data_IF_248121821389
#
_entry.id   IF_248121821389
#
_cell.length_a   1.000
_cell.length_b   1.000
_cell.length_c   1.000
_cell.angle_alpha   90.00
_cell.angle_beta   90.00
_cell.angle_gamma   90.00
#
_symmetry.space_group_name_H-M   'P 1'
#
loop_
_entity.id
_entity.type
_entity.pdbx_description
1 polymer ?
#
# COMPACT_ATOMS: atom_id res chain seq x y z
N UNK A 1 31.35 19.49 -6.26
CA UNK A 1 30.88 18.98 -6.53
C UNK A 1 30.29 18.62 -6.55
N UNK A 2 29.57 18.21 -6.84
CA UNK A 2 28.66 17.47 -7.22
C UNK A 2 27.68 17.10 -6.39
N UNK A 3 27.49 17.12 -5.99
CA UNK A 3 26.79 16.84 -5.51
C UNK A 3 25.55 16.47 -5.91
N UNK A 4 24.89 15.47 -5.77
CA UNK A 4 24.24 14.82 -6.45
C UNK A 4 23.45 15.62 -7.05
N UNK A 5 22.97 17.08 -6.42
CA UNK A 5 21.52 17.47 -6.73
C UNK A 5 20.50 16.52 -6.89
N UNK A 6 20.12 16.07 -6.45
CA UNK A 6 18.90 15.03 -6.55
C UNK A 6 18.34 15.89 -5.57
N UNK A 7 17.30 16.78 -6.32
CA UNK A 7 16.05 17.33 -5.33
C UNK A 7 15.04 16.23 -5.27
N UNK A 8 14.20 16.08 -4.43
CA UNK A 8 12.99 14.98 -4.48
C UNK A 8 12.17 16.78 -3.98
N UNK A 9 11.43 16.56 -5.32
CA UNK A 9 10.05 17.58 -4.56
C UNK A 9 9.28 16.42 -4.42
N UNK A 10 8.44 16.79 -3.08
CA UNK A 10 7.74 16.07 -3.10
C UNK A 10 5.92 17.00 -2.93
N UNK A 11 5.08 16.50 -4.44
CA UNK A 11 4.07 17.53 -4.60
C UNK A 11 3.23 16.50 -3.98
N UNK A 12 2.22 16.91 -3.69
CA UNK A 12 0.76 16.95 -2.86
C UNK A 12 0.57 15.52 -3.64
N UNK A 13 0.77 15.12 -4.79
CA UNK A 13 0.37 14.16 -5.57
C UNK A 13 1.76 12.98 -6.02
N UNK A 14 2.30 13.41 -5.90
CA UNK A 14 3.58 12.87 -6.44
C UNK A 14 4.69 12.19 -4.77
N UNK A 15 5.15 11.15 -5.05
CA UNK A 15 5.97 10.28 -4.35
C UNK A 15 7.36 10.37 -5.16
N UNK A 16 8.25 10.91 -4.89
CA UNK A 16 9.70 10.44 -5.29
C UNK A 16 10.58 9.35 -4.75
N UNK A 17 10.58 8.16 -5.62
CA UNK A 17 11.34 7.25 -5.15
C UNK A 17 12.67 7.54 -5.95
N UNK A 18 13.19 6.53 -4.99
CA UNK A 18 15.21 6.98 -5.45
C UNK A 18 15.96 5.68 -6.13
N UNK A 19 15.76 4.27 -5.05
CA UNK A 19 16.22 3.37 -4.75
C UNK A 19 16.20 1.89 -5.53
N UNK A 20 14.42 1.96 -5.80
CA UNK A 20 13.59 0.94 -5.66
C UNK A 20 12.70 1.24 -6.93
N UNK A 21 12.74 -0.28 -7.82
CA UNK A 21 11.74 -0.31 -8.80
C UNK A 21 10.21 -0.51 -7.94
N UNK A 22 9.65 0.03 -9.30
CA UNK A 22 8.06 0.32 -8.45
C UNK A 22 6.97 -1.27 -8.87
N UNK A 23 6.04 -1.35 -7.78
CA UNK A 23 5.34 -2.58 -7.74
C UNK A 23 4.33 -2.55 -8.65
N UNK A 24 4.30 -3.57 -9.58
CA UNK A 24 3.47 -3.97 -10.54
C UNK A 24 2.79 -5.13 -10.81
N UNK A 25 1.37 -5.39 -11.64
CA UNK A 25 1.35 -6.84 -11.76
C UNK A 25 -0.23 -7.29 -10.59
N UNK A 26 -0.97 -7.98 -10.99
CA UNK A 26 -1.53 -9.10 -9.86
C UNK A 26 -0.77 -10.17 -9.79
N UNK A 27 -0.63 -10.66 -8.76
CA UNK A 27 -0.45 -12.05 -8.31
C UNK A 27 -1.08 -12.56 -6.88
N UNK A 28 -1.51 -14.17 -7.09
CA UNK A 28 -2.13 -14.78 -6.43
C UNK A 28 -1.85 -15.09 -5.66
N UNK A 29 -2.57 -15.40 -4.04
CA UNK A 29 -2.28 -16.22 -2.97
C UNK A 29 -3.08 -16.06 -2.00
N UNK A 30 -2.91 -17.43 -1.04
CA UNK A 30 -3.99 -17.76 -0.10
C UNK A 30 -3.45 -17.20 1.22
N UNK A 31 -4.32 -16.98 2.10
CA UNK A 31 -4.36 -16.62 3.46
C UNK A 31 -4.57 -18.28 4.29
N UNK A 32 -4.18 -18.63 5.24
CA UNK A 32 -4.11 -19.57 6.08
C UNK A 32 -5.12 -19.30 7.03
N UNK A 33 -5.76 -20.48 7.66
CA UNK A 33 -6.60 -19.64 9.31
C UNK A 33 -5.82 -19.54 9.90
N UNK A 34 -4.88 -18.89 10.10
CA UNK A 34 -3.68 -18.44 11.54
C UNK A 34 -3.37 -17.60 10.62
N UNK A 35 -4.17 -16.31 9.33
CA UNK A 35 -3.28 -15.00 9.17
C UNK A 35 -2.34 -15.13 8.68
N UNK A 36 -1.54 -16.13 8.05
CA UNK A 36 -0.25 -16.40 7.20
C UNK A 36 -0.23 -16.54 5.78
N UNK A 37 0.24 -15.65 4.99
CA UNK A 37 0.03 -15.91 3.56
C UNK A 37 1.70 -14.98 3.10
N UNK A 38 2.21 -15.83 2.27
CA UNK A 38 3.33 -16.17 1.61
C UNK A 38 3.76 -14.76 0.04
N UNK A 39 4.51 -13.72 0.87
CA UNK A 39 4.11 -12.68 -0.18
C UNK A 39 5.08 -13.62 -1.45
N UNK A 40 4.29 -12.74 -2.85
CA UNK A 40 4.59 -13.31 -3.86
C UNK A 40 5.95 -12.83 -4.49
N UNK A 41 7.36 -13.82 -4.98
CA UNK A 41 8.47 -13.55 -5.23
C UNK A 41 8.25 -12.34 -6.17
N UNK A 42 7.84 -11.83 -7.18
CA UNK A 42 7.87 -10.83 -7.88
C UNK A 42 7.32 -9.34 -6.89
N UNK A 43 7.19 -9.45 -5.94
CA UNK A 43 6.62 -8.44 -4.74
C UNK A 43 7.80 -8.54 -3.90
N UNK A 44 8.58 -9.75 -3.66
CA UNK A 44 9.97 -9.52 -2.55
C UNK A 44 11.52 -9.00 -3.50
N UNK A 45 11.23 -9.84 -4.69
CA UNK A 45 12.08 -8.87 -5.85
C UNK A 45 12.26 -7.36 -5.79
N UNK A 46 11.59 -6.85 -5.61
CA UNK A 46 11.46 -5.40 -5.59
C UNK A 46 12.08 -4.82 -4.38
N UNK A 47 12.21 -5.45 -3.10
CA UNK A 47 12.67 -4.66 -1.66
C UNK A 47 14.19 -5.15 -1.71
N UNK A 48 15.09 -4.66 -1.45
CA UNK A 48 16.17 -4.88 -0.96
C UNK A 48 16.10 -5.88 0.10
N UNK A 49 17.08 -6.89 0.66
CA UNK A 49 16.74 -7.73 1.19
C UNK A 49 16.77 -7.30 3.10
N UNK A 50 17.93 -6.19 3.36
CA UNK A 50 18.24 -5.10 4.47
C UNK A 50 16.93 -4.51 4.55
N UNK A 51 15.63 -4.31 3.92
CA UNK A 51 14.71 -3.47 4.04
C UNK A 51 13.57 -4.17 4.19
N UNK A 52 13.78 -5.57 4.49
CA UNK A 52 12.75 -6.24 3.96
C UNK A 52 11.45 -6.39 5.38
N UNK A 53 10.47 -4.82 5.54
CA UNK A 53 9.71 -4.89 6.60
C UNK A 53 8.82 -3.90 6.15
N UNK A 54 7.27 -4.20 6.23
CA UNK A 54 6.14 -4.05 5.38
C UNK A 54 5.62 -3.36 6.65
N UNK A 55 4.60 -2.14 6.10
CA UNK A 55 3.48 -1.79 6.99
C UNK A 55 1.98 -2.26 5.84
N UNK A 56 1.34 -2.83 7.22
CA UNK A 56 0.12 -2.84 6.37
C UNK A 56 -1.35 -2.16 7.11
N UNK A 57 -2.06 -2.16 6.42
CA UNK A 57 -3.51 -1.20 7.00
C UNK A 57 -4.42 -1.27 5.98
N UNK A 58 -6.24 -1.04 6.46
CA UNK A 58 -6.68 -1.19 5.70
C UNK A 58 -6.45 0.36 5.23
N UNK A 59 -7.08 0.16 4.15
CA UNK A 59 -7.34 1.29 2.76
C UNK A 59 -7.98 2.58 3.28
N UNK A 60 -8.08 3.57 3.08
CA UNK A 60 -8.61 4.85 3.45
C UNK A 60 -10.00 4.98 2.33
N UNK A 61 -9.56 4.56 0.78
CA UNK A 61 -10.51 4.78 0.15
C UNK A 61 -11.08 3.43 -0.48
N UNK A 62 -10.51 2.64 -0.78
CA UNK A 62 -10.71 1.45 -1.11
C UNK A 62 -10.99 0.24 -0.32
N UNK A 63 -11.83 -0.64 -0.85
CA UNK A 63 -12.35 -2.46 0.10
C UNK A 63 -10.61 -2.92 0.19
N UNK A 64 -9.86 -2.78 0.64
CA UNK A 64 -8.48 -3.58 0.02
C UNK A 64 -7.61 -3.25 1.45
N UNK A 65 -7.00 -4.01 1.72
CA UNK A 65 -5.47 -3.54 2.39
C UNK A 65 -4.27 -3.05 1.82
N UNK A 66 -3.30 -1.89 2.16
CA UNK A 66 -2.48 -0.99 1.35
C UNK A 66 -1.01 -2.11 2.29
N UNK A 67 -0.12 -2.02 1.60
CA UNK A 67 1.52 -2.59 2.38
C UNK A 67 2.10 -1.46 1.29
N UNK A 68 2.89 -1.01 2.11
CA UNK A 68 4.11 -0.33 2.05
C UNK A 68 5.73 -0.75 2.39
N UNK A 69 6.40 -0.84 1.62
CA UNK A 69 7.78 -0.56 2.40
C UNK A 69 7.55 0.40 3.46
N UNK A 70 8.56 0.27 4.31
CA UNK A 70 8.62 1.33 5.68
C UNK A 70 9.16 2.42 5.42
N UNK A 71 10.05 2.76 3.65
CA UNK A 71 10.30 4.27 3.48
C UNK A 71 9.35 4.43 3.00
N UNK A 72 8.47 3.96 2.30
CA UNK A 72 6.82 4.86 1.46
C UNK A 72 6.23 4.82 2.59
N UNK A 73 6.17 4.35 3.57
CA UNK A 73 5.29 4.25 4.73
C UNK A 73 5.70 5.80 5.58
N UNK A 74 6.72 5.73 5.84
CA UNK A 74 7.22 7.67 6.00
C UNK A 74 6.63 8.52 5.29
N UNK A 75 6.84 8.25 3.68
CA UNK A 75 6.33 9.74 3.31
C UNK A 75 5.35 9.55 3.22
N UNK A 76 4.15 8.71 3.03
CA UNK A 76 3.01 8.61 3.12
C UNK A 76 2.14 9.28 4.09
N UNK A 77 2.50 8.60 5.40
CA UNK A 77 1.94 9.06 6.62
C UNK A 77 2.49 10.56 7.33
N UNK A 78 3.56 11.07 6.34
CA UNK A 78 3.97 12.25 6.48
C UNK A 78 3.44 13.39 5.94
N UNK A 79 3.15 12.42 4.66
CA UNK A 79 1.84 13.43 4.03
C UNK A 79 0.68 13.89 4.38
N UNK A 80 -0.49 12.86 5.53
CA UNK A 80 -1.01 12.98 5.91
C UNK A 80 -1.24 13.54 7.08
N UNK A 81 0.04 13.50 8.29
CA UNK A 81 0.08 14.10 9.40
C UNK A 81 0.13 15.71 8.78
N UNK A 82 0.83 15.74 7.69
CA UNK A 82 0.94 17.55 7.40
C UNK A 82 -0.10 18.24 7.01
N UNK A 83 -1.18 17.62 7.10
CA UNK A 83 -2.78 18.27 7.00
C UNK A 83 -3.29 18.50 8.11
N UNK A 84 -2.38 17.65 9.45
CA UNK A 84 -3.70 17.86 10.83
C UNK A 84 -3.08 18.41 11.59
N UNK A 85 -4.22 19.49 12.66
CA UNK A 85 -3.85 19.84 13.55
C UNK A 85 -4.03 19.04 14.83
N UNK A 86 -2.75 18.48 14.86
CA UNK A 86 -2.43 17.75 16.35
C UNK A 86 -2.69 18.46 17.86
N UNK A 87 -1.88 19.66 17.45
CA UNK A 87 -1.92 20.67 18.94
C UNK A 87 -3.53 21.00 19.36
N UNK A 88 -4.20 21.55 18.35
CA UNK A 88 -5.78 22.03 19.05
C UNK A 88 -6.76 21.43 18.35
N UNK A 89 -6.73 20.53 17.59
CA UNK A 89 -8.33 20.07 16.64
C UNK A 89 -8.18 18.93 17.27
N UNK A 90 -9.34 18.68 18.29
CA UNK A 90 -9.95 17.24 18.58
C UNK A 90 -10.33 15.92 17.88
N UNK A 91 -10.88 16.67 16.53
CA UNK A 91 -11.32 15.52 15.52
C UNK A 91 -9.92 14.97 14.52
N UNK A 92 -9.13 16.09 14.65
CA UNK A 92 -7.65 15.98 14.06
C UNK A 92 -6.78 14.87 14.92
N UNK A 93 -6.99 15.02 15.59
CA UNK A 93 -5.93 13.72 16.91
C UNK A 93 -6.83 12.57 16.65
N UNK A 94 -8.43 12.58 16.93
CA UNK A 94 -9.05 11.11 16.85
C UNK A 94 -8.59 10.72 15.36
N UNK A 95 -9.01 11.55 14.47
CA UNK A 95 -8.25 10.59 12.86
C UNK A 95 -7.24 10.38 12.74
N UNK A 96 -6.62 10.84 13.10
CA UNK A 96 -4.55 9.98 13.58
C UNK A 96 -4.49 9.37 13.68
N UNK A 97 -5.13 9.34 15.41
CA UNK A 97 -5.69 7.86 16.09
C UNK A 97 -6.26 6.53 15.88
N UNK A 98 -7.28 7.05 15.18
CA UNK A 98 -7.71 5.85 14.39
C UNK A 98 -6.61 5.22 13.41
N UNK A 99 -6.45 6.24 12.10
CA UNK A 99 -4.94 6.03 11.53
C UNK A 99 -3.82 5.45 11.43
N UNK A 100 -3.61 5.28 13.43
CA UNK A 100 -2.45 4.44 13.61
C UNK A 100 -3.15 3.42 13.97
N UNK A 101 -3.67 3.04 14.63
CA UNK A 101 -4.29 1.67 15.79
C UNK A 101 -4.64 0.94 14.82
N UNK A 102 -4.94 0.96 13.72
CA UNK A 102 -4.87 -0.11 12.83
C UNK A 102 -4.11 -0.13 11.76
N UNK A 103 -2.98 -0.22 11.99
CA UNK A 103 -1.67 -0.08 11.16
C UNK A 103 -0.85 -1.35 12.02
N UNK A 104 -0.22 -2.21 10.90
CA UNK A 104 0.97 -3.31 11.72
C UNK A 104 2.22 -2.95 11.11
N UNK A 105 3.04 -3.78 11.73
CA UNK A 105 4.01 -3.69 11.06
C UNK A 105 4.54 -5.29 10.60
N UNK A 106 5.85 -5.75 9.29
CA UNK A 106 5.18 -7.18 9.04
C UNK A 106 6.70 -7.07 8.53
N UNK A 107 7.42 -8.86 9.15
CA UNK A 107 8.67 -8.84 8.71
C UNK A 107 8.56 -9.88 7.61
N UNK A 108 8.27 -10.49 6.61
CA UNK A 108 8.38 -11.91 5.97
C UNK A 108 9.73 -13.29 6.76
N UNK A 109 9.10 -14.25 7.22
CA UNK A 109 10.14 -15.09 7.79
C UNK A 109 11.24 -15.47 6.50
N UNK A 110 12.58 -16.06 7.20
CA UNK A 110 13.64 -16.27 6.09
C UNK A 110 13.47 -17.00 5.53
N UNK A 111 12.52 -18.32 5.61
CA UNK A 111 12.25 -19.58 5.45
C UNK A 111 11.18 -19.33 3.92
N UNK A 112 10.34 -19.00 4.11
CA UNK A 112 9.05 -18.95 2.94
C UNK A 112 8.63 -17.58 2.89
N UNK A 113 8.87 -16.62 3.44
CA UNK A 113 8.85 -15.29 3.10
C UNK A 113 6.99 -15.14 3.01
N UNK A 114 7.06 -15.62 4.21
CA UNK A 114 5.79 -15.95 4.53
C UNK A 114 5.46 -14.50 6.13
N UNK A 115 4.16 -13.82 6.03
CA UNK A 115 4.04 -12.58 6.56
C UNK A 115 2.73 -12.99 7.38
N UNK A 116 2.48 -12.50 8.77
CA UNK A 116 1.02 -12.72 9.12
C UNK A 116 0.18 -11.53 9.92
N UNK A 117 -1.01 -11.74 9.19
CA UNK A 117 -1.81 -10.37 9.39
C UNK A 117 -2.66 -10.57 10.56
N UNK A 118 -2.94 -9.67 11.15
CA UNK A 118 -4.60 -9.79 12.50
C UNK A 118 -5.09 -9.90 11.72
N UNK A 119 -6.40 -10.81 12.10
CA UNK A 119 -7.76 -11.30 11.98
C UNK A 119 -8.37 -9.93 11.47
N UNK A 120 -8.44 -9.25 12.78
CA UNK A 120 -9.19 -7.69 12.51
C UNK A 120 -9.49 -7.14 11.11
N UNK A 121 -7.49 -6.90 10.76
CA UNK A 121 -7.38 -6.22 9.37
C UNK A 121 -7.66 -7.07 8.46
N UNK A 122 -7.72 -8.10 8.49
CA UNK A 122 -8.19 -9.38 7.31
C UNK A 122 -9.59 -9.06 7.12
N UNK A 123 -10.52 -9.04 7.96
CA UNK A 123 -11.67 -9.02 8.42
C UNK A 123 -12.48 -7.65 7.87
N UNK A 124 -11.40 -6.13 7.89
CA UNK A 124 -11.49 -4.98 7.46
C UNK A 124 -11.58 -4.94 6.27
N UNK A 125 -10.90 -5.87 5.39
CA UNK A 125 -11.05 -5.91 4.27
C UNK A 125 -12.02 -7.18 3.58
N UNK A 126 -12.42 -7.71 3.92
CA UNK A 126 -13.04 -9.11 3.43
C UNK A 126 -12.44 -9.93 2.97
N UNK A 127 -11.18 -10.43 3.67
CA UNK A 127 -10.25 -11.41 3.38
C UNK A 127 -10.72 -12.48 4.12
N UNK A 128 -11.06 -13.26 3.48
CA UNK A 128 -10.76 -14.78 4.07
C UNK A 128 -9.97 -15.87 3.85
N UNK A 129 -9.81 -15.95 2.42
CA UNK A 129 -8.91 -17.10 2.04
C UNK A 129 -7.86 -16.50 0.71
N UNK A 130 -8.49 -16.60 -0.16
CA UNK A 130 -8.07 -16.26 -1.97
C UNK A 130 -7.52 -14.38 -1.99
N UNK A 131 -6.44 -13.99 -1.95
CA UNK A 131 -6.10 -12.93 -2.04
C UNK A 131 -5.28 -12.59 -3.46
N UNK A 132 -5.69 -11.59 -3.94
CA UNK A 132 -4.44 -10.91 -4.82
C UNK A 132 -4.37 -9.69 -4.64
N UNK A 133 -2.17 -9.92 -4.46
CA UNK A 133 -1.44 -8.69 -4.30
C UNK A 133 -1.58 -7.93 -5.58
N UNK A 134 -1.74 -6.51 -5.87
CA UNK A 134 -2.05 -5.89 -6.84
C UNK A 134 -0.44 -4.85 -6.79
N UNK A 135 0.51 -4.85 -7.58
CA UNK A 135 1.18 -3.45 -7.91
C UNK A 135 0.66 -2.27 -8.12
N UNK A 136 0.49 -0.96 -7.70
CA UNK A 136 0.52 0.19 -8.10
C UNK A 136 1.36 1.20 -7.64
N UNK A 137 2.71 0.69 -8.03
CA UNK A 137 3.73 1.16 -8.00
C UNK A 137 4.42 1.38 -6.72
N UNK A 138 4.43 2.70 -5.97
CA UNK A 138 4.47 2.95 -4.78
C UNK A 138 4.02 2.06 -3.79
N UNK A 139 3.28 0.90 -3.51
CA UNK A 139 2.71 0.23 -2.54
C UNK A 139 1.84 -0.85 -3.27
N UNK A 140 1.96 -1.84 -2.45
CA UNK A 140 1.02 -3.19 -2.91
C UNK A 140 -0.33 -3.16 -2.28
N UNK A 141 -1.31 -3.18 -2.91
CA UNK A 141 -2.68 -3.30 -1.98
C UNK A 141 -2.71 -4.99 -1.95
N UNK A 142 -3.31 -5.37 -1.37
CA UNK A 142 -4.38 -6.71 -1.06
C UNK A 142 -5.34 -6.96 -0.90
N UNK A 143 -6.27 -7.58 -2.20
CA UNK A 143 -7.42 -7.53 -2.07
C UNK A 143 -8.19 -9.13 -1.83
N UNK A 144 -9.09 -8.90 -1.23
CA UNK A 144 -10.29 -10.30 -1.49
C UNK A 144 -9.91 -10.11 -2.70
N UNK A 145 -9.81 -11.89 -3.36
CA UNK A 145 -10.17 -12.10 -4.93
C UNK A 145 -11.61 -11.13 -5.45
N UNK A 146 -12.52 -11.85 -4.80
CA UNK A 146 -13.87 -11.54 -5.04
C UNK A 146 -14.17 -9.89 -5.51
N UNK A 147 -13.23 -8.98 -5.01
CA UNK A 147 -13.65 -8.01 -4.70
C UNK A 147 -12.29 -7.37 -5.62
N UNK A 148 -11.53 -7.48 -6.08
CA UNK A 148 -10.29 -6.70 -6.94
C UNK A 148 -11.46 -6.32 -8.16
N UNK A 149 -12.18 -6.75 -9.00
CA UNK A 149 -13.11 -6.07 -9.95
C UNK A 149 -13.54 -5.30 -10.04
N UNK A 150 -13.89 -5.13 -8.66
CA UNK A 150 -14.79 -3.94 -8.30
C UNK A 150 -14.04 -2.32 -8.14
N UNK A 151 -12.70 -2.56 -7.75
CA UNK A 151 -11.88 -1.50 -7.48
C UNK A 151 -10.70 -0.65 -9.08
N UNK A 152 -11.23 -1.71 -9.79
CA UNK A 152 -10.58 -1.24 -10.74
C UNK A 152 -11.77 -1.04 -12.08
N UNK A 153 -11.30 0.00 -13.12
CA UNK A 153 -12.25 0.69 -14.28
C UNK A 153 -12.26 -0.77 -15.08
N UNK A 154 -13.68 -0.70 -15.99
CA UNK A 154 -13.53 -1.35 -17.10
C UNK A 154 -12.50 -0.91 -18.39
N UNK A 155 -12.35 -1.67 -19.27
CA UNK A 155 -12.00 -1.02 -20.25
C UNK A 155 -12.26 -0.01 -20.92
N UNK A 156 -13.53 0.06 -20.84
CA UNK A 156 -14.46 1.39 -21.37
C UNK A 156 -13.97 2.52 -20.63
N UNK A 157 -14.44 2.17 -19.22
CA UNK A 157 -14.39 3.40 -18.34
C UNK A 157 -12.57 3.89 -18.88
N UNK A 158 -11.99 2.87 -18.53
CA UNK A 158 -10.58 3.10 -18.14
C UNK A 158 -10.06 4.00 -19.56
N UNK A 159 -10.56 3.99 -20.58
CA UNK A 159 -10.14 4.46 -22.23
C UNK A 159 -10.71 6.00 -21.55
N UNK A 160 -12.23 6.03 -21.70
CA UNK A 160 -12.82 7.32 -21.36
C UNK A 160 -12.01 8.43 -19.74
N UNK A 161 -11.78 7.91 -19.20
CA UNK A 161 -11.13 8.47 -17.71
C UNK A 161 -10.04 8.82 -18.38
N UNK A 162 -9.13 8.20 -19.12
CA UNK A 162 -7.48 8.15 -19.31
C UNK A 162 -7.64 9.44 -20.83
N UNK A 163 -8.83 9.90 -21.30
CA UNK A 163 -8.74 10.41 -22.44
C UNK A 163 -9.70 12.31 -21.52
N UNK A 164 -10.27 12.64 -20.60
CA UNK A 164 -10.50 13.02 -19.62
C UNK A 164 -9.03 13.42 -18.47
N UNK A 165 -8.48 12.81 -17.57
CA UNK A 165 -7.39 13.16 -16.89
C UNK A 165 -6.44 13.83 -18.24
N UNK A 166 -6.13 13.39 -19.38
CA UNK A 166 -5.33 13.98 -20.45
C UNK A 166 -5.67 15.46 -21.19
N UNK A 167 -6.85 15.92 -20.86
CA UNK A 167 -7.33 16.87 -20.62
C UNK A 167 -7.68 17.08 -22.68
N UNK A 168 -8.21 15.83 -23.08
CA UNK A 168 -8.21 15.68 -24.55
C UNK A 168 -9.91 15.55 -25.06
N UNK A 169 -10.60 16.02 -24.00
CA UNK A 169 -12.48 15.76 -23.80
C UNK A 169 -12.83 17.18 -23.68
#
# INVERSE_FOLDING_TARGET
MGKSGKKFVILPHSIVRTDMNGFFGRHSAKVDDKGRLVIPSAIKGVVPEDRMQFVIRKDMHSDCLEMFTYSEWEVMSQAVRSRLDLAFDDDHIRYWRTYMSNTVTVTPDARLGRITIPKEILDAAGITKDVVFLGVDYKVEIWAKEKIDGGCLTPEEFRLMGKKISGRI
#
